data_IF_234720076790
#
_entry.id   IF_234720076790
#
_cell.length_a   1.000
_cell.length_b   1.000
_cell.length_c   1.000
_cell.angle_alpha   90.00
_cell.angle_beta   90.00
_cell.angle_gamma   90.00
#
_symmetry.space_group_name_H-M   'P 1'
#
loop_
_entity.id
_entity.type
_entity.pdbx_description
1 polymer ?
#
# COMPACT_ATOMS: atom_id res chain seq x y z
N UNK A 1 -11.82 -14.70 -6.73
CA UNK A 1 -10.66 -15.81 -6.90
C UNK A 1 -9.44 -14.82 -7.43
N UNK A 2 -8.51 -15.28 -7.28
CA UNK A 2 -7.04 -14.26 -8.19
C UNK A 2 -6.30 -15.37 -9.20
N UNK A 3 -5.97 -14.90 -9.92
CA UNK A 3 -5.33 -16.25 -10.74
C UNK A 3 -3.75 -15.28 -11.26
N UNK A 4 -2.94 -16.36 -11.03
CA UNK A 4 -1.02 -16.28 -11.00
C UNK A 4 -0.57 -16.64 -11.97
N UNK A 5 0.02 -15.68 -13.26
CA UNK A 5 0.33 -16.61 -14.38
C UNK A 5 2.17 -16.42 -14.49
N UNK A 6 2.84 -17.42 -14.55
CA UNK A 6 4.63 -17.47 -14.20
C UNK A 6 4.99 -17.45 -15.78
N UNK A 7 4.59 -17.59 -16.87
CA UNK A 7 4.66 -17.34 -18.05
C UNK A 7 3.00 -16.50 -18.55
N UNK A 8 3.41 -15.03 -18.93
CA UNK A 8 2.92 -13.71 -19.21
C UNK A 8 2.68 -13.54 -20.75
N UNK A 9 1.78 -13.89 -21.92
CA UNK A 9 1.84 -13.34 -23.19
C UNK A 9 1.83 -12.19 -23.50
N UNK A 10 2.27 -11.17 -24.03
CA UNK A 10 2.47 -10.31 -23.95
C UNK A 10 1.37 -9.58 -24.60
N UNK A 11 0.71 -10.24 -25.66
CA UNK A 11 -0.59 -10.11 -25.84
C UNK A 11 -2.15 -10.00 -25.29
N UNK A 12 -1.79 -11.09 -23.91
CA UNK A 12 -2.66 -10.85 -22.83
C UNK A 12 -2.36 -9.71 -21.87
N UNK A 13 -1.06 -8.65 -22.12
CA UNK A 13 -0.65 -7.61 -20.85
C UNK A 13 -1.31 -6.54 -22.06
N UNK A 14 -1.32 -6.46 -23.21
CA UNK A 14 -1.69 -5.87 -24.30
C UNK A 14 -2.99 -5.53 -24.35
N UNK A 15 -3.90 -6.62 -24.24
CA UNK A 15 -5.20 -6.89 -24.48
C UNK A 15 -5.69 -5.96 -22.72
N UNK A 16 -5.36 -6.62 -21.95
CA UNK A 16 -5.62 -6.29 -20.53
C UNK A 16 -5.58 -4.73 -20.35
N UNK A 17 -4.77 -3.89 -20.56
CA UNK A 17 -3.73 -2.55 -20.99
C UNK A 17 -5.17 -2.01 -21.64
N UNK A 18 -5.54 -2.17 -22.65
CA UNK A 18 -6.43 -1.73 -23.99
C UNK A 18 -7.67 -1.68 -23.49
N UNK A 19 -8.18 -2.48 -22.22
CA UNK A 19 -9.46 -2.95 -21.54
C UNK A 19 -9.65 -2.15 -20.89
N UNK A 20 -8.34 -1.67 -19.69
CA UNK A 20 -7.87 -0.88 -18.60
C UNK A 20 -8.57 -2.03 -17.40
N UNK A 21 -8.02 -3.31 -17.52
CA UNK A 21 -8.26 -4.31 -16.96
C UNK A 21 -7.00 -4.53 -16.06
N UNK A 22 -6.11 -3.87 -15.93
CA UNK A 22 -4.18 -3.68 -15.61
C UNK A 22 -3.74 -2.89 -14.13
N UNK A 23 -4.91 -2.06 -14.12
CA UNK A 23 -4.83 -1.24 -12.90
C UNK A 23 -4.26 -1.73 -11.72
N UNK A 24 -4.92 -2.43 -11.08
CA UNK A 24 -4.38 -3.20 -10.28
C UNK A 24 -3.86 -4.71 -10.05
N UNK A 25 -3.01 -4.76 -11.21
CA UNK A 25 -2.26 -6.26 -11.14
C UNK A 25 -1.49 -5.46 -10.72
N UNK A 26 -0.12 -6.74 -10.64
CA UNK A 26 0.97 -6.63 -9.82
C UNK A 26 1.62 -7.49 -10.92
N UNK A 27 3.19 -7.22 -10.64
CA UNK A 27 4.50 -8.29 -11.19
C UNK A 27 5.11 -8.66 -10.46
N UNK A 28 5.18 -9.88 -9.57
CA UNK A 28 6.09 -10.32 -9.14
C UNK A 28 7.39 -11.07 -9.25
N UNK A 29 8.31 -10.34 -9.61
CA UNK A 29 9.64 -11.23 -10.20
C UNK A 29 9.64 -11.30 -11.95
N UNK A 30 8.20 -10.87 -12.50
CA UNK A 30 7.60 -11.17 -13.75
C UNK A 30 6.61 -12.38 -13.77
N UNK A 31 6.00 -12.88 -12.50
CA UNK A 31 4.98 -13.58 -12.24
C UNK A 31 3.73 -12.67 -12.50
N UNK A 32 2.23 -12.64 -13.27
CA UNK A 32 1.64 -11.81 -12.84
C UNK A 32 0.43 -11.86 -11.88
N UNK A 33 -0.13 -11.23 -11.26
CA UNK A 33 -0.90 -11.20 -9.87
C UNK A 33 -1.76 -10.40 -10.46
N UNK A 34 -3.17 -10.88 -11.10
CA UNK A 34 -4.41 -10.56 -11.32
C UNK A 34 -5.23 -10.24 -10.37
N UNK A 35 -5.39 -9.25 -9.89
CA UNK A 35 -6.27 -8.71 -8.48
C UNK A 35 -7.28 -8.22 -8.90
N UNK A 36 -8.81 -8.58 -8.35
CA UNK A 36 -9.96 -8.46 -8.79
C UNK A 36 -10.57 -6.87 -8.27
N UNK A 37 -11.48 -6.27 -8.39
CA UNK A 37 -11.74 -5.29 -7.74
C UNK A 37 -12.14 -5.58 -6.11
N UNK A 38 -10.99 -4.24 -5.96
CA UNK A 38 -12.03 -4.48 -4.01
C UNK A 38 -13.19 -4.36 -3.55
N UNK A 39 -13.87 -5.19 -2.32
CA UNK A 39 -15.45 -5.03 -2.02
C UNK A 39 -15.42 -3.66 -1.47
N UNK A 40 -16.63 -2.92 -1.47
CA UNK A 40 -17.38 -1.43 -1.22
C UNK A 40 -16.57 -0.83 0.10
N UNK A 41 -16.33 -2.21 1.53
CA UNK A 41 -16.25 -1.53 2.55
C UNK A 41 -14.82 -1.45 2.82
N UNK A 42 -13.98 -2.06 1.62
CA UNK A 42 -12.49 -2.26 1.44
C UNK A 42 -12.07 -0.85 1.18
N UNK A 43 -13.15 -0.24 0.02
CA UNK A 43 -12.56 1.30 -0.57
C UNK A 43 -13.31 2.03 -0.10
N UNK A 44 -14.64 2.31 1.06
CA UNK A 44 -14.68 3.24 1.67
C UNK A 44 -13.99 3.43 2.72
N UNK A 45 -13.19 2.33 3.32
CA UNK A 45 -12.07 2.57 4.73
C UNK A 45 -10.40 3.40 4.05
N UNK A 46 -10.71 2.72 2.77
CA UNK A 46 -9.31 3.18 2.02
C UNK A 46 -10.13 4.66 1.79
N UNK A 47 -11.15 5.37 1.16
CA UNK A 47 -11.33 6.81 1.18
C UNK A 47 -11.53 7.31 2.36
N UNK A 48 -11.99 6.65 3.33
CA UNK A 48 -11.93 7.87 4.66
C UNK A 48 -10.71 7.99 5.37
N UNK A 49 -9.49 7.20 5.60
CA UNK A 49 -8.31 6.65 6.06
C UNK A 49 -7.54 7.90 4.65
N UNK A 50 -7.84 7.29 3.49
CA UNK A 50 -7.06 8.59 2.77
C UNK A 50 -7.16 10.06 2.66
N UNK A 51 -8.26 10.61 2.92
CA UNK A 51 -9.05 11.83 3.81
C UNK A 51 -8.24 12.50 4.56
N UNK A 52 -7.87 11.46 5.75
CA UNK A 52 -7.27 12.03 6.82
C UNK A 52 -5.66 12.02 6.87
N UNK A 53 -5.03 10.89 6.36
CA UNK A 53 -3.49 10.54 5.78
C UNK A 53 -2.69 11.63 5.10
N UNK A 54 -3.72 12.18 4.01
CA UNK A 54 -3.40 12.73 2.53
C UNK A 54 -2.79 14.05 3.13
N UNK A 55 -3.49 15.01 3.89
CA UNK A 55 -3.54 16.10 4.57
C UNK A 55 -2.27 16.19 5.48
N UNK A 56 -2.00 15.43 6.40
CA UNK A 56 -1.23 14.99 7.02
C UNK A 56 0.28 15.26 6.75
N UNK A 57 0.32 14.15 5.36
CA UNK A 57 1.44 13.67 4.44
C UNK A 57 2.04 14.74 3.79
N UNK A 58 1.11 15.07 3.30
CA UNK A 58 1.40 16.81 2.48
C UNK A 58 2.06 18.07 3.28
N UNK A 59 1.17 17.85 4.66
CA UNK A 59 2.06 19.03 5.28
C UNK A 59 3.19 18.75 5.68
N UNK A 60 4.17 17.07 5.48
CA UNK A 60 4.90 17.10 6.05
C UNK A 60 5.90 16.68 4.61
N UNK A 61 5.65 17.66 3.19
CA UNK A 61 6.10 17.38 2.01
C UNK A 61 6.22 15.81 1.30
N UNK A 62 5.63 14.89 2.09
CA UNK A 62 5.18 13.83 0.98
C UNK A 62 4.18 14.09 0.43
N UNK A 63 4.62 12.90 -1.09
CA UNK A 63 3.58 12.59 -2.07
C UNK A 63 2.35 11.47 -1.41
N UNK A 64 1.58 11.45 -1.43
CA UNK A 64 0.35 10.82 -1.25
C UNK A 64 -0.39 10.11 -2.10
N UNK A 65 -0.58 8.84 -2.21
CA UNK A 65 -1.20 8.15 -3.35
C UNK A 65 -2.48 7.33 -3.12
N UNK A 66 -3.02 7.07 -3.67
CA UNK A 66 -4.21 6.13 -3.76
C UNK A 66 -4.19 5.26 -4.93
N UNK A 67 -4.49 4.13 -4.71
CA UNK A 67 -5.26 3.07 -5.92
C UNK A 67 -5.59 3.30 -6.96
N UNK A 68 -5.51 3.25 -8.30
CA UNK A 68 -4.22 2.78 -8.29
C UNK A 68 -3.20 3.23 -8.79
N UNK A 69 -1.85 3.08 -7.94
CA UNK A 69 -0.69 3.28 -7.78
C UNK A 69 0.31 2.46 -7.89
N UNK A 70 1.48 2.36 -8.65
CA UNK A 70 2.18 1.45 -8.45
C UNK A 70 3.66 1.79 -7.66
N UNK A 71 4.28 0.95 -6.99
CA UNK A 71 5.25 1.15 -6.23
C UNK A 71 6.48 -0.14 -7.10
N UNK A 72 7.09 0.45 -7.35
CA UNK A 72 8.50 0.20 -8.70
C UNK A 72 9.72 -0.12 -7.47
N UNK A 73 9.74 -1.23 -8.25
CA UNK A 73 11.53 -1.72 -8.04
C UNK A 73 12.26 -1.05 -8.87
N UNK A 74 13.39 -0.28 -8.50
CA UNK A 74 14.61 0.70 -9.43
C UNK A 74 14.65 0.08 -9.92
N UNK A 75 14.89 0.07 -11.36
CA UNK A 75 15.73 0.16 -12.50
C UNK A 75 15.15 -1.52 -13.10
N UNK A 76 14.04 -2.07 -12.92
CA UNK A 76 13.61 -2.96 -12.70
C UNK A 76 11.99 -3.16 -13.64
N UNK A 77 11.88 -3.17 -14.87
CA UNK A 77 10.58 -3.47 -15.53
C UNK A 77 9.59 -3.87 -15.04
N UNK A 78 9.50 -5.94 -14.71
CA UNK A 78 8.61 -6.51 -14.57
C UNK A 78 8.71 -7.28 -13.26
N UNK A 79 8.49 -5.73 -12.23
CA UNK A 79 8.84 -5.75 -10.75
C UNK A 79 8.19 -5.14 -10.13
N UNK A 80 6.88 -4.96 -9.49
CA UNK A 80 6.21 -4.21 -8.69
C UNK A 80 4.69 -4.08 -7.92
N UNK A 81 4.33 -3.45 -7.10
CA UNK A 81 3.17 -3.96 -6.42
C UNK A 81 2.48 -2.52 -6.57
N UNK A 82 1.07 -2.65 -6.37
CA UNK A 82 -0.29 -1.73 -6.46
C UNK A 82 -0.95 -1.94 -4.80
N UNK A 83 -0.30 -0.96 -3.91
CA UNK A 83 -0.52 -0.99 -2.53
C UNK A 83 -1.82 -0.09 -2.51
N UNK A 84 -2.75 -0.37 -1.56
CA UNK A 84 -3.95 0.83 -1.53
C UNK A 84 -3.50 2.05 -1.14
N UNK A 85 -2.63 2.45 -0.79
CA UNK A 85 -1.95 4.08 -0.48
C UNK A 85 -0.56 3.63 -0.28
N UNK A 86 0.03 4.90 -0.52
CA UNK A 86 1.37 4.93 -0.46
C UNK A 86 1.53 6.33 -0.24
N UNK A 87 2.88 6.92 0.59
CA UNK A 87 3.38 8.32 1.04
C UNK A 87 5.03 8.03 0.65
N UNK A 88 5.41 9.01 -0.06
CA UNK A 88 6.90 8.65 -0.52
C UNK A 88 6.97 10.39 -0.80
N UNK A 89 8.39 10.19 -0.24
CA UNK A 89 9.10 11.57 -0.77
C UNK A 89 9.01 12.12 -2.36
N UNK A 90 9.15 13.46 -2.50
CA UNK A 90 9.17 13.50 -4.26
C UNK A 90 9.95 13.20 -5.14
N UNK A 91 11.12 13.44 -4.57
CA UNK A 91 12.26 12.17 -5.44
C UNK A 91 11.93 11.09 -6.30
N UNK A 92 11.22 9.95 -5.51
CA UNK A 92 10.69 8.65 -5.56
C UNK A 92 9.88 8.91 -6.72
N UNK A 93 8.88 9.67 -7.22
CA UNK A 93 8.06 9.94 -8.14
C UNK A 93 8.93 9.86 -9.81
N UNK A 94 8.10 8.38 -10.66
CA UNK A 94 8.78 8.43 -11.80
C UNK A 94 8.07 8.57 -12.66
N UNK A 95 8.19 8.54 -13.62
CA UNK A 95 6.83 8.78 -14.98
C UNK A 95 5.66 7.22 -15.17
N UNK A 96 6.47 6.02 -14.01
CA UNK A 96 5.79 4.76 -14.08
C UNK A 96 5.07 4.98 -12.48
N UNK A 97 5.21 5.93 -11.35
CA UNK A 97 4.95 5.60 -10.07
C UNK A 97 5.70 6.45 -9.29
N UNK A 98 5.78 5.62 -8.54
CA UNK A 98 6.76 5.64 -7.56
C UNK A 98 7.84 4.84 -7.31
N UNK A 99 9.17 4.65 -7.61
CA UNK A 99 9.89 3.92 -7.74
C UNK A 99 10.93 3.76 -5.75
N UNK A 100 10.37 2.75 -5.86
CA UNK A 100 11.29 2.89 -4.35
C UNK A 100 11.06 2.96 -3.27
N UNK A 101 12.17 3.28 -2.06
CA UNK A 101 11.69 3.76 -0.78
C UNK A 101 10.04 4.51 -0.39
N UNK A 102 9.30 4.15 -0.63
CA UNK A 102 8.26 5.25 0.18
C UNK A 102 8.16 4.80 1.71
N UNK A 103 7.93 6.16 2.38
CA UNK A 103 7.92 5.91 3.33
C UNK A 103 7.04 5.42 4.42
N UNK A 104 5.58 5.23 3.83
CA UNK A 104 4.76 4.21 4.30
C UNK A 104 4.37 3.59 2.93
N UNK A 105 3.46 2.29 2.93
CA UNK A 105 2.80 1.94 2.59
C UNK A 105 1.47 1.29 3.18
N UNK A 106 0.16 1.66 3.11
CA UNK A 106 -1.14 1.10 3.87
C UNK A 106 -1.75 -0.44 2.65
N UNK A 107 -1.65 -1.54 3.16
CA UNK A 107 -2.70 -2.63 2.94
C UNK A 107 -3.70 -2.78 3.76
N UNK A 108 -5.14 -2.82 3.07
CA UNK A 108 -6.66 -3.38 3.39
C UNK A 108 -6.48 -4.15 3.42
N UNK A 109 -6.79 -5.50 4.30
CA UNK A 109 -7.07 -6.66 3.83
C UNK A 109 -8.22 -7.19 3.39
N UNK A 110 -7.94 -8.24 2.30
CA UNK A 110 -9.03 -8.67 1.56
C UNK A 110 -9.12 -9.99 1.85
N UNK A 111 -10.35 -11.02 1.73
CA UNK A 111 -10.55 -12.54 1.99
C UNK A 111 -9.43 -13.08 1.05
N UNK A 112 -8.30 -14.27 1.49
CA UNK A 112 -7.42 -14.75 0.37
C UNK A 112 -6.25 -13.59 0.16
N UNK A 113 -6.32 -12.65 0.79
CA UNK A 113 -4.83 -11.99 0.76
C UNK A 113 -3.56 -12.29 0.45
N UNK A 114 -2.77 -11.78 -0.24
CA UNK A 114 -0.50 -12.04 -0.05
C UNK A 114 -0.40 -10.67 0.71
N UNK A 115 -0.72 -9.71 1.32
CA UNK A 115 -0.24 -8.54 2.05
C UNK A 115 0.85 -8.99 3.03
N UNK A 116 0.97 -10.00 3.74
CA UNK A 116 2.12 -10.74 4.28
C UNK A 116 3.07 -10.94 3.35
N UNK A 117 2.90 -11.60 2.56
CA UNK A 117 4.30 -11.96 1.34
C UNK A 117 4.72 -11.07 1.00
N UNK A 118 3.87 -9.86 0.98
CA UNK A 118 4.62 -8.22 0.27
C UNK A 118 5.33 -7.86 1.10
N UNK A 119 6.07 -8.03 2.34
CA UNK A 119 6.75 -7.40 3.35
C UNK A 119 7.91 -7.49 2.79
N UNK A 120 8.70 -8.70 2.43
CA UNK A 120 9.83 -9.18 2.13
C UNK A 120 10.37 -8.03 1.29
N UNK A 121 9.53 -7.92 -0.13
CA UNK A 121 9.30 -7.41 -0.97
C UNK A 121 9.60 -6.30 -0.75
N UNK A 122 8.90 -5.61 0.16
CA UNK A 122 8.30 -4.08 0.25
C UNK A 122 9.76 -3.43 1.40
N UNK A 123 10.36 -4.41 1.51
CA UNK A 123 11.67 -4.23 2.48
C UNK A 123 12.63 -3.81 1.99
N UNK A 124 12.89 -4.83 0.91
CA UNK A 124 13.72 -5.10 -0.20
C UNK A 124 13.98 -3.88 -0.88
N UNK A 125 12.45 -2.89 -1.28
CA UNK A 125 12.77 -1.68 -1.98
C UNK A 125 12.73 -0.69 -1.08
N UNK A 126 13.03 -0.91 -0.32
CA UNK A 126 13.31 0.53 0.80
C UNK A 126 12.43 1.21 1.48
N UNK A 127 11.07 0.48 1.43
CA UNK A 127 9.99 1.14 2.01
C UNK A 127 10.36 1.18 3.08
N UNK A 128 9.71 2.04 4.43
CA UNK A 128 10.14 2.19 5.80
C UNK A 128 9.42 1.56 6.80
N UNK A 129 7.89 1.72 6.44
CA UNK A 129 7.34 1.33 6.92
C UNK A 129 6.18 0.64 6.57
N UNK A 130 4.91 -0.18 6.37
CA UNK A 130 3.89 -0.84 5.82
C UNK A 130 2.91 -1.29 7.41
N UNK A 131 1.44 -0.22 7.30
CA UNK A 131 0.38 -0.39 7.98
C UNK A 131 -0.63 -1.29 7.33
N UNK A 132 -1.10 -2.30 8.32
CA UNK A 132 -1.76 -3.19 8.03
C UNK A 132 -3.31 -3.07 8.62
N UNK A 133 -4.04 -2.94 8.09
CA UNK A 133 -5.44 -2.95 8.43
C UNK A 133 -6.82 -4.15 8.02
N UNK A 134 -6.95 -4.64 9.04
CA UNK A 134 -8.10 -5.56 8.80
C UNK A 134 -9.89 -4.26 8.43
N UNK A 135 -10.44 -4.45 7.56
CA UNK A 135 -11.66 -3.67 7.11
C UNK A 135 -12.69 -4.21 8.32
N UNK A 136 -13.12 -5.48 8.45
CA UNK A 136 -14.07 -5.94 9.90
C UNK A 136 -13.73 -5.50 11.12
N UNK A 137 -12.60 -5.75 11.47
CA UNK A 137 -11.97 -5.76 13.21
C UNK A 137 -11.96 -4.18 13.57
N UNK A 138 -11.51 -3.29 12.33
CA UNK A 138 -10.18 -2.26 12.48
C UNK A 138 -9.11 -2.52 12.98
N UNK A 139 -8.58 -3.83 13.11
CA UNK A 139 -7.47 -4.21 13.90
C UNK A 139 -6.10 -3.42 12.90
N UNK A 140 -5.22 -2.91 13.74
CA UNK A 140 -4.09 -2.46 13.10
C UNK A 140 -2.93 -3.31 13.48
N UNK A 141 -2.09 -3.25 12.65
CA UNK A 141 -0.73 -3.56 12.70
C UNK A 141 0.34 -2.95 11.49
N UNK A 142 1.65 -2.21 12.69
CA UNK A 142 2.52 -1.52 11.90
C UNK A 142 3.94 -2.55 11.78
N UNK A 143 4.19 -2.57 10.85
CA UNK A 143 5.56 -3.15 10.36
C UNK A 143 6.62 -1.92 9.61
N UNK A 144 8.07 -2.34 10.29
CA UNK A 144 8.90 -1.47 10.10
C UNK A 144 9.73 -1.73 9.44
N UNK A 145 10.72 -0.94 8.52
CA UNK A 145 11.44 -1.85 8.45
C UNK A 145 13.11 -1.33 8.90
N UNK A 146 13.65 -2.72 9.26
CA UNK A 146 15.21 -2.95 10.32
C UNK A 146 15.60 -3.19 9.25
N UNK A 147 17.17 -3.15 9.17
CA UNK A 147 18.07 -3.65 7.95
C UNK A 147 17.53 -4.38 6.79
N UNK A 148 16.37 -4.16 6.05
CA UNK A 148 16.07 -5.20 5.05
C UNK A 148 14.67 -5.76 5.59
N UNK A 149 14.71 -5.79 6.92
CA UNK A 149 13.14 -6.40 7.21
C UNK A 149 12.08 -5.92 7.64
N UNK A 150 10.82 -6.29 7.17
CA UNK A 150 9.76 -6.08 7.52
C UNK A 150 9.82 -6.38 9.22
N UNK A 151 9.82 -5.74 10.26
CA UNK A 151 9.46 -6.12 11.50
C UNK A 151 8.64 -5.91 12.03
N UNK A 152 7.13 -6.56 13.24
CA UNK A 152 6.29 -6.08 13.66
C UNK A 152 6.47 -4.53 14.81
N UNK A 153 5.78 -4.05 14.77
CA UNK A 153 6.12 -2.56 16.08
C UNK A 153 5.44 -2.79 16.85
N UNK A 154 5.15 -1.99 17.79
CA UNK A 154 4.10 -1.74 18.79
C UNK A 154 4.40 -0.67 20.00
N UNK A 155 3.61 0.38 20.21
CA UNK A 155 2.14 0.57 19.83
C UNK A 155 2.20 1.05 18.49
N UNK A 156 1.19 1.35 17.84
CA UNK A 156 1.83 1.58 16.19
C UNK A 156 1.31 3.10 16.22
N UNK A 157 2.18 3.38 15.65
CA UNK A 157 3.11 4.97 15.45
C UNK A 157 3.57 5.20 14.17
N UNK A 158 2.83 5.88 13.47
CA UNK A 158 3.13 6.09 12.12
C UNK A 158 4.33 6.83 11.99
N UNK A 159 5.37 6.58 12.30
CA UNK A 159 6.63 7.86 12.38
C UNK A 159 6.86 9.08 11.20
N UNK A 160 6.65 8.17 9.91
CA UNK A 160 7.07 9.58 8.94
C UNK A 160 5.41 10.55 9.16
N UNK A 161 4.67 9.79 9.42
CA UNK A 161 3.48 11.10 9.84
C UNK A 161 3.45 11.69 11.10
N UNK A 162 3.39 11.11 12.12
CA UNK A 162 3.43 11.62 13.61
C UNK A 162 2.14 10.89 13.59
N UNK A 163 1.59 9.99 12.95
CA UNK A 163 -0.16 9.56 13.64
C UNK A 163 -0.13 7.89 13.83
N UNK A 164 -0.43 8.33 15.50
CA UNK A 164 -0.86 7.21 16.19
C UNK A 164 -2.27 6.07 15.32
N UNK A 165 -2.29 5.06 15.20
CA UNK A 165 -3.57 4.43 14.75
C UNK A 165 -3.62 3.16 15.96
N UNK A 166 -4.84 3.17 16.26
CA UNK A 166 -5.44 1.58 17.45
C UNK A 166 -7.64 1.48 16.87
N UNK A 167 -7.67 0.50 17.39
CA UNK A 167 -9.02 0.18 17.17
C UNK A 167 -9.30 0.53 18.74
N UNK A 168 -10.41 1.23 18.76
CA UNK A 168 -11.50 1.54 19.83
C UNK A 168 -13.03 2.13 19.71
N UNK A 169 -13.60 0.91 20.75
CA UNK A 169 -14.78 0.47 20.41
C UNK A 169 -15.60 0.41 18.81
N UNK A 170 -14.65 -0.50 18.47
CA UNK A 170 -14.82 -0.84 16.71
C UNK A 170 -14.77 -0.09 15.87
N UNK A 171 -13.70 1.02 15.92
CA UNK A 171 -13.53 2.05 14.86
C UNK A 171 -12.11 2.52 14.68
N UNK A 172 -11.18 2.57 13.67
CA UNK A 172 -9.98 2.84 13.78
C UNK A 172 -10.20 4.40 14.07
N UNK A 173 -9.07 4.59 15.39
CA UNK A 173 -8.77 5.85 15.69
C UNK A 173 -7.62 6.23 15.83
N UNK A 174 -7.84 7.49 14.42
CA UNK A 174 -5.85 8.00 14.08
C UNK A 174 -5.71 8.92 15.22
N UNK A 175 -4.79 9.44 15.75
CA UNK A 175 -4.61 10.49 16.42
C UNK A 175 -3.43 10.95 16.46
N UNK A 176 -3.21 12.83 15.93
CA UNK A 176 -1.73 13.37 15.61
C UNK A 176 -1.41 14.48 16.25
N UNK A 177 -0.87 15.73 16.11
CA UNK A 177 -0.72 16.90 16.92
C UNK A 177 -1.66 18.11 16.23
N UNK A 178 -2.75 17.63 15.53
CA UNK A 178 -3.06 18.53 15.02
C UNK A 178 -5.48 18.46 15.15
N UNK A 179 -4.77 17.09 15.23
CA UNK A 179 -6.39 15.99 16.31
C UNK A 179 -6.39 14.93 16.24
N UNK A 180 -7.99 14.50 16.16
CA UNK A 180 -8.07 12.62 16.10
C UNK A 180 -9.43 12.42 15.08
N UNK A 181 -9.07 11.38 14.86
CA UNK A 181 -10.44 11.18 13.44
C UNK A 181 -10.63 9.35 13.76
N UNK A 182 -12.28 9.38 14.07
CA UNK A 182 -12.45 8.06 13.95
C UNK A 182 -13.06 7.17 12.75
N UNK A 183 -12.87 6.19 12.42
CA UNK A 183 -13.25 5.68 10.80
C UNK A 183 -13.71 3.67 10.43
#
# INVERSE_FOLDING_TARGET
MRAVMLEVPQALLEERRAKGLDKSDEMWEGELHMVPPPPDRHQALGGELFLVLAPIAKARGLLARHDPSGLFRPGVVHDWRVPDQMYAPPEARSERGIEGAASLVVEILSPHDETYQKLDWYASVGVGEVLVIDPETRRVELFANRDGRMVPVGPVVIECLGVRAETVDGALRLTWDGGTADI
#
